data_IF_346285749351
#
_entry.id   IF_346285749351
#
_cell.length_a   1.000
_cell.length_b   1.000
_cell.length_c   1.000
_cell.angle_alpha   90.00
_cell.angle_beta   90.00
_cell.angle_gamma   90.00
#
_symmetry.space_group_name_H-M   'P 1'
#
loop_
_entity.id
_entity.type
_entity.pdbx_description
1 polymer ?
#
# COMPACT_ATOMS: atom_id res chain seq x y z
N UNK A 1 30.02 -7.67 16.10
CA UNK A 1 28.32 -7.28 16.16
C UNK A 1 28.05 -6.73 17.48
N UNK A 2 27.48 -5.68 17.05
CA UNK A 2 26.55 -4.57 18.54
C UNK A 2 25.39 -5.24 18.88
N UNK A 3 25.32 -5.72 19.77
CA UNK A 3 24.23 -6.43 20.50
C UNK A 3 22.56 -6.01 20.17
N UNK A 4 21.90 -6.75 19.27
CA UNK A 4 20.74 -5.93 19.46
C UNK A 4 19.85 -7.41 20.10
N UNK A 5 18.13 -6.60 20.16
CA UNK A 5 17.24 -7.49 20.80
C UNK A 5 16.00 -8.00 19.18
N UNK A 6 15.57 -7.15 19.04
CA UNK A 6 14.89 -7.39 17.74
C UNK A 6 15.34 -7.60 16.27
N UNK A 7 14.92 -8.67 15.66
CA UNK A 7 15.63 -8.93 14.59
C UNK A 7 14.86 -8.02 13.74
N UNK A 8 14.82 -7.10 12.57
CA UNK A 8 14.16 -6.80 11.27
C UNK A 8 13.53 -7.93 10.70
N UNK A 9 12.94 -7.54 9.78
CA UNK A 9 11.67 -8.30 9.09
C UNK A 9 12.78 -9.29 7.74
N UNK A 10 13.67 -8.49 7.26
CA UNK A 10 14.37 -8.77 6.56
C UNK A 10 15.75 -10.31 7.07
N UNK A 11 15.99 -9.60 8.57
CA UNK A 11 16.82 -10.64 9.33
C UNK A 11 16.25 -12.12 9.71
N UNK A 12 14.79 -11.91 9.68
CA UNK A 12 14.33 -12.64 10.42
C UNK A 12 13.80 -13.71 8.93
N UNK A 13 13.73 -13.30 7.88
CA UNK A 13 13.27 -14.39 6.77
C UNK A 13 14.29 -14.88 6.70
N UNK A 14 15.61 -13.88 6.12
CA UNK A 14 16.64 -14.54 5.42
C UNK A 14 17.44 -15.35 5.90
N UNK A 15 17.61 -15.37 7.45
CA UNK A 15 18.17 -16.67 8.29
C UNK A 15 18.14 -18.07 8.23
N UNK A 16 16.91 -18.20 8.00
CA UNK A 16 16.31 -19.38 9.17
C UNK A 16 15.63 -20.13 8.37
N UNK A 17 15.47 -21.74 8.01
CA UNK A 17 14.35 -22.21 7.86
C UNK A 17 13.83 -23.50 8.74
N UNK A 18 12.86 -23.27 8.98
CA UNK A 18 11.34 -23.62 8.04
C UNK A 18 11.08 -22.20 7.83
N UNK A 19 11.00 -21.02 8.37
CA UNK A 19 10.29 -19.89 8.28
C UNK A 19 10.60 -19.14 7.00
N UNK A 20 11.31 -18.89 6.48
CA UNK A 20 11.99 -18.48 5.13
C UNK A 20 10.80 -19.07 4.33
N UNK A 21 10.27 -20.59 3.86
CA UNK A 21 9.74 -21.49 2.67
C UNK A 21 8.13 -20.79 3.48
N UNK A 22 7.77 -20.75 4.57
CA UNK A 22 6.61 -20.04 4.66
C UNK A 22 6.22 -19.23 4.75
N UNK A 23 6.93 -18.08 5.16
CA UNK A 23 7.43 -16.83 4.72
C UNK A 23 6.48 -16.52 3.26
N UNK A 24 7.56 -17.09 2.60
CA UNK A 24 7.67 -17.07 1.01
C UNK A 24 6.42 -17.55 0.12
N UNK A 25 5.84 -18.79 0.62
CA UNK A 25 4.64 -19.28 0.36
C UNK A 25 3.29 -18.37 0.68
N UNK A 26 3.35 -17.74 1.62
CA UNK A 26 2.81 -16.96 1.97
C UNK A 26 2.71 -15.64 1.50
N UNK A 27 3.89 -15.03 1.34
CA UNK A 27 3.58 -14.02 0.46
C UNK A 27 3.16 -14.61 -1.14
N UNK A 28 3.65 -15.47 -1.69
CA UNK A 28 3.27 -15.81 -3.22
C UNK A 28 1.38 -15.96 -3.46
N UNK A 29 1.08 -16.69 -1.96
CA UNK A 29 -0.32 -16.96 -2.36
C UNK A 29 -0.96 -15.67 -2.06
N UNK A 30 -0.52 -14.41 -1.35
CA UNK A 30 -0.95 -13.13 -1.34
C UNK A 30 -1.13 -12.30 -2.27
N UNK A 31 0.02 -12.25 -3.33
CA UNK A 31 0.16 -11.69 -4.41
C UNK A 31 -0.60 -11.63 -5.29
N UNK A 32 -1.35 -12.46 -5.58
CA UNK A 32 -2.63 -12.60 -6.89
C UNK A 32 -3.69 -11.85 -6.40
N UNK A 33 -4.37 -11.82 -5.08
CA UNK A 33 -5.40 -11.06 -4.61
C UNK A 33 -5.10 -9.34 -4.40
N UNK A 34 -4.00 -9.24 -4.27
CA UNK A 34 -3.10 -7.72 -4.39
C UNK A 34 -2.88 -6.81 -5.56
N UNK A 35 -2.76 -7.58 -6.66
CA UNK A 35 -2.93 -7.83 -8.05
C UNK A 35 -4.18 -7.14 -8.50
N UNK A 36 -5.26 -8.19 -7.98
CA UNK A 36 -6.60 -8.41 -8.41
C UNK A 36 -7.33 -6.87 -8.05
N UNK A 37 -6.82 -6.79 -6.59
CA UNK A 37 -7.21 -5.60 -5.86
C UNK A 37 -6.62 -4.04 -6.65
N UNK A 38 -5.32 -4.19 -7.20
CA UNK A 38 -4.75 -2.93 -8.14
C UNK A 38 -5.67 -2.77 -9.14
N UNK A 39 -6.05 -3.48 -10.04
CA UNK A 39 -7.00 -3.70 -11.39
C UNK A 39 -8.31 -2.90 -10.94
N UNK A 40 -9.18 -3.98 -9.55
CA UNK A 40 -10.71 -3.24 -9.50
C UNK A 40 -10.86 -1.79 -8.86
N UNK A 41 -9.34 -1.59 -8.35
CA UNK A 41 -9.40 -0.30 -7.54
C UNK A 41 -9.07 0.91 -9.23
N UNK A 42 -8.57 0.61 -9.96
CA UNK A 42 -8.29 1.66 -10.99
C UNK A 42 -9.48 1.60 -12.18
N UNK A 43 -10.24 0.02 -12.18
CA UNK A 43 -11.53 0.21 -12.56
C UNK A 43 -12.26 0.90 -12.06
N UNK A 44 -12.75 0.64 -10.76
CA UNK A 44 -13.59 2.14 -10.18
C UNK A 44 -13.19 3.11 -10.26
N UNK A 45 -12.47 3.46 -10.02
CA UNK A 45 -12.04 5.34 -10.32
C UNK A 45 -12.39 5.28 -11.67
N UNK A 46 -12.21 4.71 -13.00
CA UNK A 46 -12.42 5.20 -14.20
C UNK A 46 -13.90 5.26 -14.39
N UNK A 47 -14.62 4.14 -13.38
CA UNK A 47 -16.39 4.40 -13.65
C UNK A 47 -16.95 6.04 -12.69
N UNK A 48 -16.10 6.51 -11.97
CA UNK A 48 -16.14 7.39 -11.37
C UNK A 48 -16.33 8.65 -12.61
N UNK A 49 -18.14 9.36 -13.33
CA UNK A 49 -17.73 10.44 -13.70
C UNK A 49 -16.74 11.69 -13.86
N UNK A 50 -16.10 12.04 -12.68
CA UNK A 50 -14.87 12.71 -12.95
C UNK A 50 -13.74 12.44 -13.75
N UNK A 51 -13.53 10.73 -13.97
CA UNK A 51 -12.81 10.04 -15.49
C UNK A 51 -12.75 10.34 -16.62
N UNK A 52 -14.17 9.99 -16.67
CA UNK A 52 -14.70 10.95 -18.22
C UNK A 52 -14.26 12.35 -18.40
N UNK A 53 -14.59 13.28 -17.56
CA UNK A 53 -14.56 14.92 -17.42
C UNK A 53 -12.92 15.04 -16.97
N UNK A 54 -12.32 14.46 -16.70
CA UNK A 54 -10.91 14.88 -16.13
C UNK A 54 -9.95 14.00 -16.23
N UNK A 55 -9.04 14.14 -17.52
CA UNK A 55 -8.20 13.47 -17.79
C UNK A 55 -7.21 13.16 -16.25
N UNK A 56 -6.87 14.15 -16.14
CA UNK A 56 -5.97 14.29 -15.01
C UNK A 56 -6.08 13.32 -13.49
N UNK A 57 -7.50 13.33 -13.94
CA UNK A 57 -8.01 12.13 -12.90
C UNK A 57 -7.67 10.54 -12.86
N UNK A 58 -7.95 10.52 -14.01
CA UNK A 58 -7.40 9.52 -15.22
C UNK A 58 -6.58 8.80 -15.09
N UNK A 59 -5.47 10.01 -15.04
CA UNK A 59 -3.85 9.53 -15.18
C UNK A 59 -3.96 9.01 -13.66
N UNK A 60 -4.17 10.01 -13.30
CA UNK A 60 -3.56 9.97 -11.24
C UNK A 60 -4.39 8.02 -10.60
N UNK A 61 -5.10 7.63 -11.42
CA UNK A 61 -5.67 6.19 -11.41
C UNK A 61 -4.67 5.51 -11.78
N UNK A 62 -4.31 5.57 -13.26
CA UNK A 62 -3.10 4.72 -13.65
C UNK A 62 -1.73 4.76 -13.04
N UNK A 63 -1.43 5.73 -12.58
CA UNK A 63 -0.52 6.03 -12.10
C UNK A 63 -0.68 5.41 -10.51
N UNK A 64 -1.59 5.34 -9.70
CA UNK A 64 -1.92 4.97 -8.77
C UNK A 64 -1.97 3.06 -8.34
N UNK A 65 -2.74 2.97 -9.74
CA UNK A 65 -2.41 1.56 -10.10
C UNK A 65 -0.61 0.91 -10.39
N UNK A 66 0.03 1.52 -11.22
CA UNK A 66 1.12 1.16 -11.48
C UNK A 66 1.84 1.17 -10.16
N UNK A 67 1.97 2.12 -9.59
CA UNK A 67 2.55 2.11 -7.65
C UNK A 67 2.34 1.12 -7.05
N UNK A 68 0.73 0.80 -7.20
CA UNK A 68 0.53 -0.38 -6.42
C UNK A 68 1.62 -1.93 -7.23
N UNK A 69 1.53 -1.93 -8.08
CA UNK A 69 1.81 -2.82 -9.21
C UNK A 69 3.34 -3.03 -8.63
N UNK A 70 4.06 -1.93 -8.68
CA UNK A 70 5.52 -1.69 -8.33
C UNK A 70 5.60 -2.15 -6.71
N UNK A 71 4.73 -1.68 -5.82
CA UNK A 71 4.89 -2.24 -4.56
C UNK A 71 4.78 -3.71 -4.72
N UNK A 72 4.06 -3.96 -5.14
CA UNK A 72 3.98 -5.60 -4.75
C UNK A 72 5.08 -6.20 -5.54
N UNK A 73 5.39 -6.01 -6.59
CA UNK A 73 6.25 -6.29 -6.96
C UNK A 73 7.99 -6.01 -6.56
N UNK A 74 8.53 -5.16 -5.75
CA UNK A 74 9.28 -4.66 -4.74
C UNK A 74 9.26 -5.64 -3.81
N UNK A 75 7.97 -5.78 -3.07
CA UNK A 75 7.85 -7.09 -1.95
C UNK A 75 7.78 -8.15 -2.26
N UNK A 76 7.74 -8.44 -3.57
CA UNK A 76 8.54 -10.13 -3.42
C UNK A 76 9.99 -9.85 -3.97
N UNK A 77 10.64 -9.12 -4.44
CA UNK A 77 11.33 -8.78 -4.45
C UNK A 77 12.60 -9.00 -2.95
N UNK A 78 11.79 -8.38 -1.90
CA UNK A 78 12.22 -8.28 -1.35
C UNK A 78 11.86 -10.24 -0.37
N UNK A 79 11.24 -10.79 -0.91
CA UNK A 79 10.83 -11.85 -0.09
C UNK A 79 11.51 -12.97 -0.61
N UNK A 80 11.98 -12.95 -1.96
CA UNK A 80 12.91 -13.58 -3.04
C UNK A 80 14.92 -13.72 -2.56
N UNK A 81 15.15 -12.31 -2.59
CA UNK A 81 16.38 -11.61 -2.43
C UNK A 81 16.38 -11.47 -0.93
N UNK A 82 17.45 -12.32 -0.24
CA UNK A 82 17.55 -11.90 1.35
C UNK A 82 19.22 -11.10 1.14
N UNK A 83 18.90 -10.22 2.81
CA UNK A 83 19.78 -9.44 2.53
C UNK A 83 20.85 -9.83 2.81
N UNK A 84 21.58 -10.87 2.95
CA UNK A 84 22.65 -11.54 3.34
C UNK A 84 23.25 -12.38 1.73
N UNK A 85 22.33 -12.71 0.78
CA UNK A 85 22.36 -12.66 -0.07
C UNK A 85 23.01 -11.68 -1.60
N UNK A 86 22.04 -10.55 -1.59
CA UNK A 86 22.41 -9.75 -2.16
C UNK A 86 22.12 -8.27 -1.71
N UNK A 87 22.55 -7.59 -0.29
CA UNK A 87 22.12 -6.44 0.34
C UNK A 87 22.10 -5.71 -0.46
N UNK A 88 22.73 -5.29 -1.80
CA UNK A 88 22.57 -4.04 -2.41
C UNK A 88 21.16 -3.91 -3.36
N UNK A 89 20.84 -5.30 -4.04
CA UNK A 89 19.82 -5.37 -4.44
C UNK A 89 18.48 -5.53 -3.28
N UNK A 90 18.67 -5.98 -2.54
CA UNK A 90 17.35 -5.69 -1.40
C UNK A 90 17.45 -4.65 -0.71
N UNK A 91 18.48 -4.04 -0.72
CA UNK A 91 18.08 -2.28 -0.49
C UNK A 91 17.30 -1.68 -1.64
N UNK A 92 17.60 -1.80 -2.55
CA UNK A 92 17.02 -1.20 -3.76
C UNK A 92 15.32 -1.68 -3.65
N UNK A 93 15.09 -2.95 -3.02
CA UNK A 93 13.79 -3.32 -2.88
C UNK A 93 13.42 -2.54 -1.97
N UNK A 94 13.75 -2.56 -0.99
CA UNK A 94 12.98 -1.79 0.09
C UNK A 94 12.51 -0.52 -0.23
N UNK A 95 13.50 0.13 -0.59
CA UNK A 95 13.63 1.86 -0.78
C UNK A 95 12.18 1.94 -2.24
N UNK A 96 12.11 0.74 -3.18
CA UNK A 96 11.15 0.69 -4.36
C UNK A 96 9.67 0.82 -3.14
N UNK A 97 9.91 -0.37 -2.69
CA UNK A 97 8.54 -0.91 -1.86
C UNK A 97 8.27 0.84 -0.98
N UNK A 98 9.01 1.06 -0.14
CA UNK A 98 8.93 2.39 0.60
C UNK A 98 8.00 3.35 0.16
N UNK A 99 8.47 3.69 -0.96
CA UNK A 99 8.62 4.88 -1.98
C UNK A 99 7.26 4.44 -2.42
N UNK A 100 7.07 3.42 -2.88
CA UNK A 100 5.94 3.21 -4.43
C UNK A 100 4.62 3.26 -3.22
N UNK A 101 5.04 2.48 -2.28
CA UNK A 101 3.53 2.38 -0.97
C UNK A 101 3.31 3.68 -0.75
N UNK A 102 4.19 4.84 -0.50
CA UNK A 102 4.15 6.13 -0.04
C UNK A 102 3.21 7.09 -1.15
N UNK A 103 3.68 7.16 -2.12
CA UNK A 103 3.10 7.71 -2.94
C UNK A 103 1.53 7.02 -3.49
N UNK A 104 1.43 5.55 -3.85
CA UNK A 104 0.04 5.26 -3.50
C UNK A 104 -0.73 5.62 -3.14
N UNK A 105 -0.01 5.54 -1.37
CA UNK A 105 -1.01 6.44 -0.54
C UNK A 105 -1.74 7.26 -0.36
N UNK A 106 -0.77 8.86 -1.02
CA UNK A 106 -1.41 10.17 -1.68
C UNK A 106 -1.76 9.67 -2.50
N UNK A 107 -1.55 9.17 -3.42
CA UNK A 107 -2.75 9.41 -4.88
C UNK A 107 -4.08 8.50 -4.75
N UNK A 108 -3.73 7.94 -3.38
CA UNK A 108 -5.24 7.05 -3.17
C UNK A 108 -6.39 8.08 -2.48
N UNK A 109 -5.74 8.89 -1.56
CA UNK A 109 -6.13 9.55 -0.91
C UNK A 109 -7.19 11.01 -1.35
N UNK A 110 -5.68 11.37 -2.87
CA UNK A 110 -6.35 12.27 -3.74
C UNK A 110 -7.71 12.03 -4.16
N UNK A 111 -7.29 10.68 -4.98
CA UNK A 111 -8.09 9.94 -5.83
C UNK A 111 -9.62 10.02 -4.84
N UNK A 112 -9.71 9.63 -3.77
CA UNK A 112 -10.90 9.57 -2.92
C UNK A 112 -11.88 10.64 -2.77
N UNK A 113 -10.69 11.41 -2.72
CA UNK A 113 -11.04 12.76 -2.36
C UNK A 113 -11.81 13.80 -3.42
N UNK A 114 -11.28 14.06 -4.72
CA UNK A 114 -11.69 14.11 -5.92
C UNK A 114 -12.94 13.32 -6.32
N UNK A 115 -13.11 12.20 -6.55
CA UNK A 115 -13.99 11.77 -6.98
C UNK A 115 -14.92 11.62 -6.05
N UNK A 116 -15.36 12.07 -4.44
CA UNK A 116 -16.34 11.83 -4.11
C UNK A 116 -17.19 13.14 -3.66
N UNK A 117 -16.15 14.25 -3.62
CA UNK A 117 -16.76 15.85 -3.77
C UNK A 117 -16.85 16.46 -5.32
N UNK A 118 -16.80 15.78 -6.46
CA UNK A 118 -17.07 16.02 -7.64
C UNK A 118 -18.27 16.73 -7.88
N UNK A 119 -18.88 15.98 -7.75
CA UNK A 119 -20.57 16.80 -8.09
C UNK A 119 -21.00 17.37 -6.83
N UNK A 120 -20.49 18.32 -5.93
CA UNK A 120 -20.71 18.44 -4.96
C UNK A 120 -21.51 18.04 -3.81
N UNK A 121 -21.47 16.63 -3.88
CA UNK A 121 -21.51 15.62 -2.84
C UNK A 121 -20.88 15.66 -1.94
N UNK A 122 -21.95 15.58 -0.67
CA UNK A 122 -21.08 15.17 0.78
C UNK A 122 -20.60 13.94 1.10
N UNK A 123 -19.64 13.59 1.46
CA UNK A 123 -19.28 12.69 1.83
C UNK A 123 -20.37 12.08 2.84
N UNK A 124 -20.69 10.26 3.29
CA UNK A 124 -21.38 9.88 4.12
C UNK A 124 -20.66 9.59 5.11
N UNK A 125 -20.97 9.40 6.46
CA UNK A 125 -20.09 9.10 7.40
C UNK A 125 -19.55 7.87 7.03
N UNK A 126 -19.49 6.95 6.82
CA UNK A 126 -18.59 5.92 6.50
C UNK A 126 -17.34 6.23 5.61
N UNK A 127 -17.75 7.00 4.31
CA UNK A 127 -16.53 7.50 3.60
C UNK A 127 -15.45 8.67 3.92
N UNK A 128 -16.08 9.32 5.07
CA UNK A 128 -15.22 10.02 6.06
C UNK A 128 -14.54 9.75 6.45
N UNK A 129 -15.11 8.42 7.50
CA UNK A 129 -13.80 7.78 8.06
C UNK A 129 -13.05 6.77 7.46
N UNK A 130 -13.28 6.32 6.28
CA UNK A 130 -12.22 5.57 5.67
C UNK A 130 -11.10 6.90 4.92
N UNK A 131 -12.24 7.72 4.66
CA UNK A 131 -10.98 9.29 4.03
C UNK A 131 -9.88 9.50 5.39
N UNK A 132 -10.56 9.63 6.41
CA UNK A 132 -9.72 10.02 7.94
C UNK A 132 -8.60 9.01 8.23
N UNK A 133 -9.17 7.66 8.02
CA UNK A 133 -8.26 6.23 8.57
C UNK A 133 -6.98 6.31 7.42
N UNK A 134 -7.48 6.63 5.98
CA UNK A 134 -6.60 6.50 4.97
C UNK A 134 -5.34 7.55 5.02
N UNK A 135 -6.03 8.87 5.33
CA UNK A 135 -5.15 10.03 5.93
C UNK A 135 -4.11 9.71 7.33
N UNK A 136 -5.03 9.01 8.43
CA UNK A 136 -4.34 9.01 9.49
C UNK A 136 -3.01 7.84 9.56
N UNK A 137 -3.49 6.82 8.87
CA UNK A 137 -2.18 6.09 8.38
C UNK A 137 -1.11 6.26 7.18
N UNK A 138 -1.37 7.30 6.24
CA UNK A 138 -0.53 8.13 5.30
C UNK A 138 0.84 8.90 6.36
N UNK A 139 -0.18 9.10 7.46
CA UNK A 139 0.84 10.35 8.31
C UNK A 139 1.40 10.13 8.75
N UNK A 140 0.91 8.81 9.91
CA UNK A 140 1.95 8.02 10.27
C UNK A 140 3.15 6.86 9.63
N UNK A 141 2.58 6.50 8.79
CA UNK A 141 3.91 6.18 7.81
C UNK A 141 4.77 6.73 7.02
N UNK A 142 4.67 8.24 7.17
CA UNK A 142 5.54 9.26 6.69
C UNK A 142 6.49 9.44 8.03
N UNK A 143 5.93 9.41 9.03
CA UNK A 143 6.89 9.53 10.56
C UNK A 143 7.21 8.47 10.81
N UNK A 144 7.04 7.22 10.84
CA UNK A 144 8.03 6.24 11.01
C UNK A 144 8.96 6.19 9.97
N UNK A 145 8.92 6.30 8.45
CA UNK A 145 9.76 6.70 7.87
C UNK A 145 11.06 7.77 7.93
N UNK A 146 10.84 8.74 8.58
CA UNK A 146 11.32 9.70 8.94
C UNK A 146 12.68 8.80 10.20
N UNK A 147 12.22 8.55 11.13
CA UNK A 147 12.38 7.93 12.35
C UNK A 147 13.31 6.79 11.89
N UNK A 148 12.60 5.80 10.92
CA UNK A 148 13.60 4.62 10.54
C UNK A 148 14.56 4.76 10.12
N UNK A 149 14.84 6.12 8.88
CA UNK A 149 15.95 7.01 8.13
C UNK A 149 16.81 7.54 9.53
N UNK A 150 16.31 7.90 10.25
CA UNK A 150 17.05 8.70 11.59
C UNK A 150 18.06 8.07 12.20
N UNK A 151 17.49 6.40 12.73
CA UNK A 151 17.64 5.40 13.01
C UNK A 151 18.81 4.44 12.50
N UNK A 152 18.42 4.38 11.38
CA UNK A 152 19.35 4.00 10.65
C UNK A 152 20.74 4.72 10.25
N UNK A 153 20.47 5.77 9.95
CA UNK A 153 21.78 6.49 10.03
C UNK A 153 22.28 6.43 11.13
N UNK A 154 21.77 6.74 12.53
CA UNK A 154 22.31 6.67 13.23
C UNK A 154 23.31 5.37 14.23
N UNK A 155 22.72 4.49 13.45
CA UNK A 155 23.20 2.99 14.08
C UNK A 155 24.70 2.71 12.84
N UNK A 156 24.06 3.11 11.76
CA UNK A 156 26.09 2.90 10.95
C UNK A 156 26.84 3.96 11.39
N UNK A 157 26.50 5.33 12.00
CA UNK A 157 27.68 6.14 12.61
C UNK A 157 28.27 5.57 13.66
N UNK A 158 27.38 5.28 14.75
CA UNK A 158 27.58 5.30 15.95
C UNK A 158 28.03 4.33 16.35
N UNK A 159 27.07 3.08 15.80
CA UNK A 159 27.28 1.95 16.51
C UNK A 159 27.05 1.38 17.18
N UNK A 160 25.61 1.65 18.02
CA UNK A 160 25.32 2.05 19.27
C UNK A 160 24.47 0.56 19.66
N UNK A 161 24.22 -0.08 20.60
CA UNK A 161 23.60 -1.22 20.67
C UNK A 161 21.92 -0.62 21.04
N UNK A 162 21.15 -1.61 20.63
CA UNK A 162 19.86 -2.12 20.58
C UNK A 162 18.87 -0.68 19.32
N UNK A 163 20.00 0.02 18.59
CA UNK A 163 19.43 1.05 17.70
C UNK A 163 19.09 0.67 16.89
N UNK A 164 19.57 -0.44 16.06
CA UNK A 164 19.30 -1.30 15.32
C UNK A 164 17.16 -2.43 15.45
N UNK A 165 17.38 -2.53 16.87
CA UNK A 165 16.13 -2.73 17.09
C UNK A 165 15.20 -1.79 17.51
N UNK A 166 15.62 -0.74 16.98
CA UNK A 166 14.22 0.23 17.61
C UNK A 166 14.45 0.32 15.64
N UNK A 167 15.22 0.69 14.70
CA UNK A 167 14.59 0.73 13.25
C UNK A 167 14.04 -0.96 12.83
N UNK A 168 14.32 -2.09 13.69
CA UNK A 168 13.34 -3.19 13.09
C UNK A 168 12.02 -2.91 13.75
N UNK A 169 11.43 -2.27 15.02
CA UNK A 169 10.43 -2.19 15.41
C UNK A 169 9.69 -0.93 14.78
N UNK A 170 10.46 -0.07 14.42
CA UNK A 170 9.87 1.22 13.22
C UNK A 170 9.54 0.19 11.99
N UNK A 171 10.05 -0.35 11.33
CA UNK A 171 9.52 -1.28 10.04
C UNK A 171 8.74 -2.03 9.94
N UNK A 172 8.60 -3.00 11.41
CA UNK A 172 6.97 -3.66 11.63
C UNK A 172 6.03 -2.51 11.41
N UNK A 173 6.20 -1.18 12.42
CA UNK A 173 5.08 -0.77 12.42
C UNK A 173 4.48 0.01 11.09
N UNK A 174 5.77 0.07 10.04
CA UNK A 174 5.55 0.79 8.51
C UNK A 174 4.74 -0.31 7.96
N UNK A 175 5.26 -1.73 7.67
CA UNK A 175 4.42 -3.00 7.02
C UNK A 175 3.53 -2.89 7.88
N UNK A 176 2.65 -3.05 8.55
CA UNK A 176 1.83 -3.33 9.21
C UNK A 176 0.81 -1.81 9.15
N UNK A 177 0.91 -1.02 8.98
CA UNK A 177 0.12 0.19 8.41
C UNK A 177 -0.06 0.32 7.08
N UNK A 178 0.97 -0.39 6.32
CA UNK A 178 0.89 -1.04 4.78
C UNK A 178 -0.36 -1.68 5.07
N UNK A 179 -0.44 -2.69 5.55
CA UNK A 179 -1.19 -3.82 5.58
C UNK A 179 -2.44 -3.38 5.37
N UNK A 180 -2.95 -2.24 7.12
CA UNK A 180 -4.22 -2.17 7.25
C UNK A 180 -4.46 -1.36 6.32
N UNK A 181 -3.37 0.03 5.97
CA UNK A 181 -3.81 0.41 4.10
C UNK A 181 -4.98 -0.03 3.48
N UNK A 182 -4.11 -1.13 3.00
CA UNK A 182 -4.77 -1.75 1.82
C UNK A 182 -6.06 -2.61 2.15
N UNK A 183 -5.60 -3.46 3.44
CA UNK A 183 -6.38 -4.30 3.80
C UNK A 183 -8.24 -3.41 4.57
N UNK A 184 -7.55 -3.29 5.41
CA UNK A 184 -8.74 -2.46 6.75
C UNK A 184 -9.85 -1.41 5.66
N UNK A 185 -9.26 -0.32 4.39
CA UNK A 185 -9.63 0.42 3.75
C UNK A 185 -10.00 -0.52 2.63
N UNK A 186 -10.10 -1.34 2.36
CA UNK A 186 -10.47 -2.30 0.92
C UNK A 186 -11.89 -2.68 1.87
N UNK A 187 -12.17 -3.07 3.03
CA UNK A 187 -13.67 -3.60 3.87
C UNK A 187 -14.17 -2.27 3.88
N UNK A 188 -13.86 -1.56 4.16
CA UNK A 188 -14.57 -0.14 4.16
C UNK A 188 -15.08 0.68 3.07
N UNK A 189 -14.62 0.44 2.08
CA UNK A 189 -14.72 0.67 0.78
C UNK A 189 -15.72 -0.29 -0.23
N UNK A 190 -15.05 -1.68 0.19
CA UNK A 190 -16.52 -2.62 -0.46
C UNK A 190 -17.83 -2.47 -0.96
N UNK A 191 -18.33 -1.98 0.29
CA UNK A 191 -19.82 -1.95 0.33
C UNK A 191 -20.10 -0.71 -0.97
N UNK A 192 -19.13 0.64 -0.69
CA UNK A 192 -19.45 1.46 -1.45
C UNK A 192 -18.96 0.93 -3.04
N UNK A 193 -18.28 0.15 -3.60
CA UNK A 193 -18.02 -0.51 -4.95
C UNK A 193 -18.82 -1.88 -5.07
N UNK A 194 -19.83 -2.12 -4.48
CA UNK A 194 -20.94 -3.18 -4.56
C UNK A 194 -22.27 -2.11 -5.35
N UNK A 195 -22.82 -0.93 -4.37
CA UNK A 195 -23.48 -0.07 -5.13
C UNK A 195 -23.32 0.84 -6.42
N UNK A 196 -21.99 1.11 -6.76
CA UNK A 196 -21.87 1.42 -7.75
C UNK A 196 -21.84 0.63 -9.45
N UNK A 197 -21.63 -0.70 -8.45
CA UNK A 197 -21.19 -1.36 -9.65
C UNK A 197 -23.07 -2.12 -10.08
N UNK A 198 -23.41 -2.27 -9.20
CA UNK A 198 -25.22 -2.64 -9.39
C UNK A 198 -26.19 -1.13 -10.21
N UNK A 199 -25.42 -0.01 -10.07
CA UNK A 199 -25.82 1.30 -10.17
C UNK A 199 -25.33 1.49 -12.10
N UNK A 200 -23.86 0.65 -12.40
CA UNK A 200 -24.03 0.55 -13.52
C UNK A 200 -24.99 -0.54 -14.63
N UNK A 201 -24.59 -1.54 -13.70
CA UNK A 201 -25.48 -2.83 -14.50
C UNK A 201 -27.01 -2.42 -14.66
N UNK A 202 -27.61 -1.41 -13.76
CA UNK A 202 -29.44 -0.89 -13.85
C UNK A 202 -28.97 0.16 -15.22
N UNK A 203 -28.38 1.26 -15.08
CA UNK A 203 -27.74 2.37 -16.08
C UNK A 203 -27.48 1.20 -18.16
N UNK A 204 -26.92 0.30 -17.54
CA UNK A 204 -27.15 -0.50 -18.83
C UNK A 204 -27.80 -1.04 -19.18
N UNK A 205 -28.96 -1.74 -18.27
CA UNK A 205 -29.73 -2.44 -18.64
C UNK A 205 -31.31 -1.17 -18.98
N UNK A 206 -31.03 -0.35 -18.58
CA UNK A 206 -32.20 0.74 -19.01
C UNK A 206 -31.84 1.62 -20.57
N UNK A 207 -30.41 1.46 -20.42
CA UNK A 207 -30.00 2.01 -22.08
C UNK A 207 -30.59 0.76 -23.29
N UNK A 208 -30.48 -0.73 -22.79
CA UNK A 208 -30.58 -1.98 -23.46
C UNK A 208 -32.08 -1.95 -24.40
N UNK A 209 -32.94 -1.33 -23.31
CA UNK A 209 -34.72 -1.50 -23.14
C UNK A 209 -35.36 -0.25 -23.83
N UNK A 210 -34.32 0.85 -24.23
CA UNK A 210 -34.47 1.97 -24.93
C UNK A 210 -34.18 2.04 -26.31
N UNK A 211 -33.64 0.83 -26.60
CA UNK A 211 -33.30 0.70 -28.00
C UNK A 211 -33.99 -0.16 -28.61
#
# INVERSE_FOLDING_TARGET
>A
MVPNYLPSISAAIGGFTPQRYVWRACIGLHCAPRFLVAFTYYNFHMSVRLAEKNKLYGHLAAVACVLHIIENLALLGLTYVASNENHYAHEKFFITFLVSSLFYMLFTIILVKWGRTYDGRKMTSRERKSYSTKFSLFAFNISCCFIAAYVYWRHNKYCEPGVYSIFAFIEYLMVFSNITFHGYTWLLDYNGYNLCLIADDSLVENKEKKT
#
